data_IF_165277758376
#
_entry.id   IF_165277758376
#
_cell.length_a   1.000
_cell.length_b   1.000
_cell.length_c   1.000
_cell.angle_alpha   90.00
_cell.angle_beta   90.00
_cell.angle_gamma   90.00
#
_symmetry.space_group_name_H-M   'P 1'
#
loop_
_entity.id
_entity.type
_entity.pdbx_description
1 polymer ?
#
# COMPACT_ATOMS: atom_id res chain seq x y z
N UNK A 1 -21.54 39.32 -13.87
CA UNK A 1 -21.51 38.20 -14.44
C UNK A 1 -20.63 37.35 -12.83
N UNK A 2 -21.34 36.84 -11.90
CA UNK A 2 -21.48 36.18 -11.01
C UNK A 2 -20.54 35.14 -10.67
N UNK A 3 -19.22 35.04 -10.06
CA UNK A 3 -18.82 34.19 -9.22
C UNK A 3 -18.93 32.53 -9.36
N UNK A 4 -17.82 32.53 -9.90
CA UNK A 4 -17.33 30.89 -10.43
C UNK A 4 -16.40 30.59 -9.11
N UNK A 5 -16.78 30.79 -8.11
CA UNK A 5 -15.94 30.83 -6.98
C UNK A 5 -16.42 29.30 -5.66
N UNK A 6 -16.97 28.20 -6.69
CA UNK A 6 -17.29 27.31 -6.20
C UNK A 6 -16.71 26.01 -6.77
N UNK A 7 -16.04 25.78 -7.47
CA UNK A 7 -14.88 25.10 -8.40
C UNK A 7 -13.54 24.55 -7.27
N UNK A 8 -13.22 25.55 -6.01
CA UNK A 8 -12.34 25.10 -5.67
C UNK A 8 -12.73 24.29 -4.59
N UNK A 9 -13.68 23.81 -3.96
CA UNK A 9 -13.42 22.83 -3.14
C UNK A 9 -13.31 21.31 -3.61
N UNK A 10 -14.24 20.63 -4.85
CA UNK A 10 -13.94 19.79 -5.01
C UNK A 10 -12.97 19.12 -5.55
N UNK A 11 -11.80 19.83 -5.90
CA UNK A 11 -10.34 19.91 -5.66
C UNK A 11 -9.56 19.01 -4.62
N UNK A 12 -10.22 19.78 -3.33
CA UNK A 12 -10.10 19.51 -2.06
C UNK A 12 -10.65 17.89 -1.56
N UNK A 13 -11.38 17.12 -2.26
CA UNK A 13 -12.18 16.00 -2.13
C UNK A 13 -11.79 15.00 -3.20
N UNK A 14 -11.04 15.45 -3.80
CA UNK A 14 -9.64 14.81 -4.81
C UNK A 14 -8.47 14.94 -4.30
N UNK A 15 -8.44 14.90 -2.70
CA UNK A 15 -6.78 15.23 -2.18
C UNK A 15 -6.27 13.67 -2.52
N UNK A 16 -5.48 13.83 -3.29
CA UNK A 16 -4.54 12.90 -3.36
C UNK A 16 -3.66 12.64 -2.18
N UNK A 17 -3.88 11.16 -1.71
CA UNK A 17 -3.00 11.06 -0.80
C UNK A 17 -2.20 10.72 -0.55
N UNK A 18 -0.64 11.25 -0.20
CA UNK A 18 0.03 11.38 -0.46
C UNK A 18 0.74 9.64 0.25
N UNK A 19 1.68 8.65 -0.67
CA UNK A 19 2.11 7.53 0.29
C UNK A 19 2.66 7.96 1.35
N UNK A 20 1.69 8.47 2.68
CA UNK A 20 2.80 8.60 3.57
C UNK A 20 1.42 7.68 5.05
N UNK A 21 1.75 6.78 5.08
CA UNK A 21 1.91 6.54 6.52
C UNK A 21 3.34 6.03 7.01
N UNK A 22 3.91 6.40 7.85
CA UNK A 22 4.96 5.26 8.67
C UNK A 22 4.66 4.49 9.62
N UNK A 23 3.12 3.96 9.48
CA UNK A 23 2.40 2.56 10.38
C UNK A 23 1.79 2.15 9.61
N UNK A 24 2.27 1.94 8.50
CA UNK A 24 1.71 0.18 7.80
C UNK A 24 2.54 -1.16 7.88
N UNK A 25 2.25 -2.35 7.98
CA UNK A 25 3.03 -2.95 8.13
C UNK A 25 2.04 -4.28 7.16
N UNK A 26 3.57 -4.51 6.46
CA UNK A 26 2.63 -5.88 5.34
C UNK A 26 3.00 -6.74 5.89
N UNK A 27 1.82 -7.83 5.76
CA UNK A 27 1.88 -9.19 6.11
C UNK A 27 1.37 -10.03 5.07
N UNK A 28 1.25 -11.11 5.34
CA UNK A 28 0.83 -12.39 4.59
C UNK A 28 -0.41 -12.31 4.27
N UNK A 29 -1.33 -12.72 3.63
CA UNK A 29 -2.60 -12.69 3.34
C UNK A 29 -3.18 -13.84 3.87
N UNK A 30 -1.97 -15.12 3.81
CA UNK A 30 -2.47 -16.33 4.51
C UNK A 30 -2.63 -16.68 5.81
N UNK A 31 -1.52 -16.32 6.32
CA UNK A 31 -0.69 -16.54 7.83
C UNK A 31 -0.20 -15.53 8.51
N UNK A 32 -0.91 -14.18 8.13
CA UNK A 32 -0.64 -12.70 9.04
C UNK A 32 1.04 -12.79 9.28
N UNK A 33 1.85 -13.66 8.70
CA UNK A 33 3.23 -13.06 8.72
C UNK A 33 3.48 -11.96 9.11
N UNK A 34 4.38 -11.21 9.22
CA UNK A 34 5.20 -10.15 8.79
C UNK A 34 6.41 -10.30 8.20
N UNK A 35 6.96 -12.05 7.77
CA UNK A 35 7.86 -12.17 7.21
C UNK A 35 7.77 -12.36 5.72
N UNK A 36 7.66 -11.57 5.32
CA UNK A 36 7.21 -11.08 3.54
C UNK A 36 8.01 -10.26 2.97
N UNK A 37 8.53 -10.77 1.98
CA UNK A 37 9.85 -10.37 1.21
C UNK A 37 9.54 -10.16 -0.30
N UNK A 38 10.50 -9.57 -0.94
CA UNK A 38 10.15 -9.28 -2.34
C UNK A 38 10.68 -11.28 -3.14
N UNK A 39 10.54 -10.76 -3.96
CA UNK A 39 10.65 -12.51 -4.73
C UNK A 39 12.14 -12.42 -5.52
N UNK A 40 12.48 -11.07 -6.10
CA UNK A 40 13.67 -10.69 -6.45
C UNK A 40 13.88 -9.06 -6.17
N UNK A 41 15.61 -8.80 -6.42
CA UNK A 41 15.60 -7.61 -6.10
C UNK A 41 15.32 -6.63 -7.64
N UNK A 42 15.12 -6.96 -8.45
CA UNK A 42 14.18 -6.52 -9.60
C UNK A 42 12.58 -6.25 -9.75
N UNK A 43 11.89 -6.87 -8.80
CA UNK A 43 10.80 -6.58 -8.64
C UNK A 43 10.45 -4.89 -8.51
N UNK A 44 8.97 -4.69 -8.88
CA UNK A 44 8.52 -3.61 -8.76
C UNK A 44 9.49 -2.45 -9.97
N UNK A 45 10.27 -2.87 -10.37
CA UNK A 45 11.48 -1.88 -11.46
C UNK A 45 11.23 -2.73 -12.62
N UNK A 46 11.80 -3.56 -12.57
CA UNK A 46 11.49 -4.38 -13.90
C UNK A 46 10.52 -5.29 -13.99
N UNK A 47 9.87 -6.01 -12.88
CA UNK A 47 9.42 -6.84 -12.74
C UNK A 47 8.14 -6.64 -12.34
N UNK A 48 6.91 -7.57 -12.14
CA UNK A 48 6.06 -7.28 -11.43
C UNK A 48 6.00 -7.28 -9.93
N UNK A 49 5.70 -7.05 -8.76
CA UNK A 49 5.70 -7.32 -7.30
C UNK A 49 5.40 -8.24 -7.16
N UNK A 50 6.20 -9.30 -6.77
CA UNK A 50 5.93 -10.50 -6.26
C UNK A 50 6.56 -10.81 -4.75
N UNK A 51 5.65 -11.26 -3.95
CA UNK A 51 5.97 -11.30 -2.63
C UNK A 51 6.05 -13.05 -2.15
N UNK A 52 7.41 -12.98 -1.39
CA UNK A 52 7.37 -14.55 -0.62
C UNK A 52 7.31 -14.45 0.25
N UNK A 53 6.24 -15.45 1.43
CA UNK A 53 6.45 -15.61 2.47
C UNK A 53 7.30 -16.33 2.92
N UNK A 54 7.84 -16.58 4.31
CA UNK A 54 9.35 -17.65 4.59
C UNK A 54 8.50 -18.69 5.38
N UNK A 55 6.86 -18.05 5.84
CA UNK A 55 6.43 -19.26 7.51
C UNK A 55 5.39 -20.08 6.55
N UNK A 56 5.04 -19.69 5.15
CA UNK A 56 3.62 -20.33 4.60
C UNK A 56 3.74 -20.55 3.11
N UNK A 57 4.86 -20.04 2.34
CA UNK A 57 5.04 -20.59 1.44
C UNK A 57 4.25 -19.93 -0.02
N UNK A 58 3.63 -18.93 0.89
CA UNK A 58 2.90 -17.93 0.18
C UNK A 58 3.82 -17.30 -1.41
N UNK A 59 3.38 -17.51 -1.54
CA UNK A 59 3.69 -16.68 -3.34
C UNK A 59 2.89 -15.92 -4.22
N UNK A 60 2.86 -14.73 -4.60
CA UNK A 60 2.06 -13.87 -5.36
C UNK A 60 1.99 -12.07 -5.26
N UNK A 61 1.09 -11.06 -5.66
CA UNK A 61 1.51 -9.80 -5.55
C UNK A 61 0.35 -9.35 -4.93
N UNK A 62 -0.19 -10.19 -3.69
CA UNK A 62 -1.15 -9.37 -2.77
C UNK A 62 -0.54 -9.57 -1.53
N UNK A 63 -0.42 -8.55 -0.77
CA UNK A 63 -0.14 -8.39 0.24
C UNK A 63 -0.87 -8.11 1.33
N UNK A 64 -1.21 -8.06 2.81
CA UNK A 64 -2.48 -7.69 3.96
C UNK A 64 -1.57 -6.38 4.07
N UNK A 65 -1.86 -5.22 4.26
CA UNK A 65 -1.46 -3.51 4.74
C UNK A 65 -2.37 -3.62 6.50
N UNK A 66 -1.65 -3.70 7.67
CA UNK A 66 -2.05 -3.68 8.84
C UNK A 66 -1.80 -2.61 9.69
N UNK A 67 -2.52 -1.45 9.65
CA UNK A 67 -2.65 -0.06 10.26
C UNK A 67 -1.73 -0.56 11.52
N UNK A 68 -1.05 -0.20 11.69
CA UNK A 68 -0.45 0.01 13.53
C UNK A 68 -1.31 1.17 13.87
N UNK A 69 -2.31 0.76 14.85
CA UNK A 69 -2.79 1.27 16.04
C UNK A 69 -1.58 2.15 16.74
N UNK A 70 -2.00 3.63 16.80
CA UNK A 70 -0.97 4.85 17.33
C UNK A 70 -1.16 4.61 19.07
N UNK A 71 -0.46 3.83 19.36
CA UNK A 71 -0.32 4.32 21.20
C UNK A 71 0.00 5.53 21.78
#
# INVERSE_FOLDING_TARGET
MEKIRTLTCVFRSIRWRPPQSKNRILACPRCESRNIELSSKFDAWLMPKRYVCKDCGYIGPIVLEIDREEG
#
